data_IF_191627947725
#
_entry.id   IF_191627947725
#
_cell.length_a   1.000
_cell.length_b   1.000
_cell.length_c   1.000
_cell.angle_alpha   90.00
_cell.angle_beta   90.00
_cell.angle_gamma   90.00
#
_symmetry.space_group_name_H-M   'P 1'
#
loop_
_entity.id
_entity.type
_entity.pdbx_description
1 polymer ?
#
# COMPACT_ATOMS: atom_id res chain seq x y z
N UNK A 1 -13.00 -10.02 -6.77
CA UNK A 1 -12.34 -8.60 -7.52
C UNK A 1 -11.01 -9.11 -7.78
N UNK A 2 -10.30 -8.33 -8.43
CA UNK A 2 -8.49 -7.74 -8.16
C UNK A 2 -8.53 -6.70 -7.46
N UNK A 3 -7.35 -6.63 -6.73
CA UNK A 3 -6.50 -6.66 -5.66
C UNK A 3 -5.20 -6.44 -5.86
N UNK A 4 -4.88 -5.00 -6.16
CA UNK A 4 -3.30 -4.58 -6.34
C UNK A 4 -2.93 -4.18 -4.89
N UNK A 5 -1.72 -4.66 -4.22
CA UNK A 5 -1.54 -4.57 -2.91
C UNK A 5 -0.09 -3.59 -2.73
N UNK A 6 0.34 -2.95 -2.96
CA UNK A 6 1.32 -1.85 -2.98
C UNK A 6 2.10 -1.83 -1.67
N UNK A 7 3.54 -2.33 -0.88
CA UNK A 7 3.96 -2.31 0.51
C UNK A 7 5.42 -2.45 0.05
N UNK A 8 6.11 -2.13 1.31
CA UNK A 8 7.60 -2.59 1.13
C UNK A 8 7.53 -3.57 2.33
N UNK A 9 8.97 -4.02 1.84
CA UNK A 9 8.80 -5.77 2.82
C UNK A 9 8.84 -4.84 4.54
N UNK A 10 9.47 -6.43 5.37
CA UNK A 10 9.11 -5.85 6.63
C UNK A 10 7.46 -5.82 7.16
N UNK A 11 7.71 -5.19 8.05
CA UNK A 11 6.94 -4.88 9.02
C UNK A 11 4.97 -4.19 8.17
N UNK A 12 5.39 -3.66 6.85
CA UNK A 12 4.52 -2.73 6.02
C UNK A 12 4.38 -4.34 5.42
N UNK A 13 4.91 -5.30 5.04
CA UNK A 13 4.36 -6.48 4.29
C UNK A 13 3.85 -7.37 5.35
N UNK A 14 4.16 -7.81 6.33
CA UNK A 14 3.83 -8.22 7.77
C UNK A 14 2.28 -7.67 8.25
N UNK A 15 2.00 -6.84 7.85
CA UNK A 15 0.34 -6.22 8.13
C UNK A 15 -0.61 -6.02 7.02
N UNK A 16 0.24 -6.01 6.00
CA UNK A 16 -0.91 -6.61 4.80
C UNK A 16 -0.93 -8.13 4.65
N UNK A 17 0.22 -9.01 5.29
CA UNK A 17 -0.50 -10.56 4.99
C UNK A 17 -1.22 -10.63 6.42
N UNK A 18 -1.44 -9.90 7.55
CA UNK A 18 -2.51 -10.53 8.68
C UNK A 18 -3.79 -9.68 7.92
N UNK A 19 -4.04 -8.97 6.84
CA UNK A 19 -5.40 -9.20 6.60
C UNK A 19 -5.80 -9.86 5.14
N UNK A 20 -5.29 -11.12 5.47
CA UNK A 20 -5.19 -12.13 4.70
C UNK A 20 -6.85 -12.88 4.63
N UNK A 21 -8.00 -12.67 5.80
CA UNK A 21 -8.83 -12.94 5.96
C UNK A 21 -9.72 -12.39 4.90
N UNK A 22 -9.50 -11.01 4.79
CA UNK A 22 -10.36 -10.08 3.89
C UNK A 22 -9.42 -10.63 2.33
N UNK A 23 -8.58 -10.23 1.92
CA UNK A 23 -7.37 -10.33 0.48
C UNK A 23 -7.60 -11.71 -0.29
N UNK A 24 -7.90 -12.85 1.01
CA UNK A 24 -7.49 -14.21 0.29
C UNK A 24 -8.51 -14.95 -0.63
N UNK A 25 -9.54 -14.46 -0.73
CA UNK A 25 -10.60 -15.15 -2.09
C UNK A 25 -10.61 -14.27 -3.09
N UNK A 26 -9.81 -13.03 -2.95
CA UNK A 26 -9.65 -12.49 -4.45
C UNK A 26 -8.61 -12.50 -5.07
N UNK A 27 -8.51 -12.33 -6.31
CA UNK A 27 -7.77 -12.36 -7.41
C UNK A 27 -6.33 -10.70 -6.82
N UNK A 28 -5.24 -11.16 -6.89
CA UNK A 28 -4.44 -10.55 -5.96
C UNK A 28 -3.33 -10.54 -6.52
N UNK A 29 -2.53 -9.24 -7.24
CA UNK A 29 -1.30 -8.91 -7.42
C UNK A 29 -0.26 -7.88 -6.60
N UNK A 30 1.19 -8.16 -5.96
CA UNK A 30 1.69 -7.85 -4.93
C UNK A 30 2.71 -6.70 -5.78
N UNK A 31 2.73 -5.87 -5.01
CA UNK A 31 4.27 -5.16 -5.45
C UNK A 31 4.93 -4.65 -4.42
N UNK A 32 6.23 -5.20 -4.02
CA UNK A 32 7.20 -4.89 -2.87
C UNK A 32 8.34 -4.98 -3.32
N UNK A 33 9.52 -4.97 -2.46
CA UNK A 33 10.95 -4.86 -2.61
C UNK A 33 11.03 -6.37 -2.86
N UNK A 34 12.48 -6.34 -3.28
CA UNK A 34 13.07 -7.66 -4.03
C UNK A 34 13.86 -8.25 -2.72
N UNK A 35 13.39 -7.72 -1.81
CA UNK A 35 14.07 -8.07 -0.85
C UNK A 35 13.45 -10.19 -0.64
N UNK A 36 14.78 -10.91 0.08
CA UNK A 36 14.13 -12.03 1.02
C UNK A 36 13.27 -12.64 1.81
N UNK A 37 13.10 -11.42 2.32
CA UNK A 37 11.71 -11.88 3.91
C UNK A 37 10.28 -11.49 2.51
N UNK A 38 10.40 -10.59 2.09
CA UNK A 38 9.22 -10.64 0.69
C UNK A 38 8.85 -11.86 -0.29
N UNK A 39 10.32 -12.40 -0.77
CA UNK A 39 10.09 -13.63 -1.38
C UNK A 39 9.86 -14.68 -0.55
N UNK A 40 10.16 -14.79 0.57
CA UNK A 40 9.40 -16.08 1.19
C UNK A 40 8.12 -16.41 1.92
N UNK A 41 8.19 -14.96 1.86
CA UNK A 41 6.70 -14.44 2.52
C UNK A 41 5.38 -14.79 1.39
N UNK A 42 5.91 -14.11 0.19
CA UNK A 42 4.87 -14.24 -1.11
C UNK A 42 5.37 -15.56 -2.22
N UNK A 43 5.62 -16.78 -1.46
CA UNK A 43 6.31 -17.69 -2.20
C UNK A 43 5.35 -18.55 -3.26
N UNK A 44 3.97 -18.14 -2.83
CA UNK A 44 2.84 -18.67 -3.68
C UNK A 44 2.00 -17.47 -4.09
N UNK A 45 2.21 -16.40 -3.72
CA UNK A 45 1.89 -15.08 -4.17
C UNK A 45 2.31 -14.74 -5.51
N UNK A 46 1.65 -13.63 -6.63
CA UNK A 46 2.06 -13.20 -7.76
C UNK A 46 2.32 -11.57 -7.45
N UNK A 47 3.79 -11.88 -7.11
CA UNK A 47 4.76 -10.82 -7.04
C UNK A 47 5.53 -9.87 -8.45
N UNK A 48 5.53 -8.61 -8.62
CA UNK A 48 6.45 -7.71 -8.95
C UNK A 48 7.04 -6.77 -8.33
N UNK A 49 8.64 -7.19 -7.81
CA UNK A 49 9.69 -6.43 -7.47
C UNK A 49 9.38 -5.20 -8.28
N UNK A 50 9.44 -3.73 -6.86
CA UNK A 50 9.67 -2.60 -7.25
C UNK A 50 11.16 -1.94 -7.56
N UNK A 51 11.26 -0.96 -7.90
CA UNK A 51 12.68 0.16 -7.78
C UNK A 51 13.63 -0.06 -6.58
N UNK A 52 14.49 -0.45 -6.28
CA UNK A 52 14.74 -0.66 -4.91
C UNK A 52 15.98 0.17 -4.65
N UNK A 53 16.47 1.00 -3.45
CA UNK A 53 15.60 1.08 -2.35
C UNK A 53 14.97 1.85 -2.36
N UNK A 54 13.76 2.45 -1.48
CA UNK A 54 12.36 3.40 -1.84
C UNK A 54 12.31 4.53 -0.96
N UNK A 55 13.28 4.40 0.31
CA UNK A 55 13.55 5.43 0.94
C UNK A 55 14.38 6.50 0.61
N UNK A 56 13.73 7.60 0.80
CA UNK A 56 14.76 8.79 0.44
C UNK A 56 15.38 9.18 -0.82
N UNK A 57 14.34 8.28 -1.66
CA UNK A 57 15.19 8.00 -3.27
C UNK A 57 13.85 8.24 -4.20
N UNK A 58 14.79 9.63 -4.87
CA UNK A 58 13.70 10.30 -5.85
C UNK A 58 13.86 9.67 -7.00
N UNK A 59 15.02 9.08 -7.51
CA UNK A 59 15.30 8.15 -8.81
C UNK A 59 14.26 7.13 -9.27
N UNK A 60 14.36 6.16 -7.87
CA UNK A 60 13.17 4.96 -7.65
C UNK A 60 11.94 5.40 -7.68
N UNK A 61 11.69 6.55 -6.69
CA UNK A 61 10.43 6.94 -7.00
C UNK A 61 9.38 7.33 -8.51
N UNK A 62 10.60 7.95 -9.25
CA UNK A 62 10.69 8.57 -10.56
C UNK A 62 10.06 6.91 -11.54
N UNK A 63 11.38 6.25 -11.64
CA UNK A 63 10.88 4.71 -12.15
C UNK A 63 9.63 3.73 -11.19
N UNK A 64 9.38 3.90 -10.57
CA UNK A 64 8.19 3.32 -9.24
C UNK A 64 6.97 3.79 -9.69
N UNK A 65 6.64 5.14 -10.49
CA UNK A 65 5.70 5.79 -11.07
C UNK A 65 5.28 5.74 -12.31
N UNK A 66 6.62 5.09 -13.23
CA UNK A 66 6.21 4.45 -14.56
C UNK A 66 6.24 3.09 -14.38
N UNK A 67 6.05 2.61 -13.06
CA UNK A 67 5.93 0.75 -13.18
C UNK A 67 4.60 0.86 -12.57
N UNK A 68 4.05 1.34 -11.84
CA UNK A 68 2.83 1.86 -11.24
C UNK A 68 1.67 2.07 -12.50
N UNK A 69 2.19 2.73 -13.44
CA UNK A 69 1.23 3.39 -14.51
C UNK A 69 1.14 1.91 -15.42
N UNK A 70 1.91 1.56 -15.65
CA UNK A 70 2.22 0.24 -16.55
C UNK A 70 1.26 -0.93 -15.32
N UNK A 71 1.67 -1.14 -14.62
CA UNK A 71 0.67 -2.32 -13.78
C UNK A 71 -0.29 -1.77 -14.07
N UNK A 72 -1.17 -1.16 -13.24
CA UNK A 72 -2.05 -0.18 -13.51
C UNK A 72 -3.14 -0.28 -14.41
N UNK A 73 -2.27 -0.16 -15.37
CA UNK A 73 -3.15 -0.55 -16.84
C UNK A 73 -3.48 -1.52 -17.23
N UNK A 74 -2.27 -2.34 -16.90
CA UNK A 74 -2.12 -3.86 -17.19
C UNK A 74 -2.84 -5.06 -16.66
N UNK A 75 -2.89 -4.52 -15.38
CA UNK A 75 -3.69 -5.55 -14.00
C UNK A 75 -5.15 -4.95 -14.24
N UNK A 76 -5.04 -3.67 -14.18
CA UNK A 76 -7.07 -2.88 -14.04
C UNK A 76 -7.59 -3.60 -12.70
N UNK A 77 -6.74 -3.51 -11.31
CA UNK A 77 -7.34 -3.70 -10.21
C UNK A 77 -8.38 -2.77 -9.96
N UNK A 78 -9.35 -3.42 -9.43
CA UNK A 78 -10.73 -2.87 -8.85
C UNK A 78 -10.38 -1.99 -7.46
N UNK A 79 -8.91 -2.68 -6.52
CA UNK A 79 -9.08 -2.21 -5.93
C UNK A 79 -7.37 -1.86 -5.18
N UNK A 80 -6.79 -0.43 -5.13
CA UNK A 80 -5.53 -0.39 -5.01
C UNK A 80 -5.31 -0.12 -3.40
N UNK A 81 -4.84 -1.06 -2.62
CA UNK A 81 -4.07 -1.57 -1.32
C UNK A 81 -2.83 -1.20 -0.60
N UNK A 82 -2.55 -0.06 0.29
CA UNK A 82 -1.17 -0.22 0.92
C UNK A 82 -1.54 0.13 2.40
N UNK A 83 -0.31 -0.55 2.57
CA UNK A 83 0.47 -0.65 4.38
C UNK A 83 0.88 0.44 4.48
N UNK A 84 1.63 1.14 3.31
CA UNK A 84 2.18 2.40 3.30
C UNK A 84 3.84 1.68 2.82
N UNK A 85 5.24 2.92 3.34
CA UNK A 85 6.54 3.01 2.30
C UNK A 85 6.38 3.69 0.99
N UNK A 86 7.36 4.26 1.06
CA UNK A 86 7.51 5.11 -0.48
C UNK A 86 6.96 4.53 -1.79
N UNK A 87 6.55 2.91 -2.13
CA UNK A 87 6.31 2.31 -3.18
C UNK A 87 4.50 2.28 -3.20
N UNK A 88 4.01 3.00 -2.15
CA UNK A 88 2.75 3.11 -2.16
C UNK A 88 2.03 4.10 -2.75
N UNK A 89 2.84 5.64 -2.86
CA UNK A 89 2.91 6.84 -3.57
C UNK A 89 2.42 6.68 -4.78
N UNK A 90 2.96 6.11 -5.79
CA UNK A 90 2.72 6.31 -7.17
C UNK A 90 1.76 5.35 -7.33
N UNK A 91 1.55 4.39 -6.39
CA UNK A 91 0.13 3.64 -6.65
C UNK A 91 -1.51 4.03 -6.63
N UNK A 92 -1.21 4.32 -5.24
CA UNK A 92 -2.26 5.29 -4.50
C UNK A 92 -2.85 6.32 -5.11
N UNK A 93 -1.52 7.46 -5.74
CA UNK A 93 -2.45 8.64 -6.65
C UNK A 93 -3.03 8.48 -8.03
N UNK A 94 -2.31 7.19 -8.54
CA UNK A 94 -2.77 6.79 -9.47
C UNK A 94 -3.68 6.04 -9.91
N UNK A 95 -4.30 5.35 -8.70
CA UNK A 95 -5.59 4.41 -8.68
C UNK A 95 -6.56 4.63 -9.54
N UNK A 96 -7.05 5.78 -9.47
CA UNK A 96 -8.27 6.35 -10.20
C UNK A 96 -8.04 6.38 -11.68
N UNK A 97 -6.69 6.50 -12.22
CA UNK A 97 -6.55 6.90 -13.61
C UNK A 97 -7.27 5.95 -14.09
N UNK A 98 -7.27 4.57 -13.73
CA UNK A 98 -7.99 3.00 -14.19
C UNK A 98 -9.74 2.56 -13.39
N UNK A 99 -10.32 3.57 -13.07
CA UNK A 99 -11.03 3.58 -12.10
C UNK A 99 -10.88 2.37 -10.29
N UNK A 100 -9.70 2.39 -10.37
CA UNK A 100 -9.77 1.45 -9.16
C UNK A 100 -9.69 2.69 -7.63
N UNK A 101 -10.81 1.62 -6.94
CA UNK A 101 -10.43 2.22 -5.61
C UNK A 101 -9.20 1.94 -4.60
N UNK A 102 -8.79 3.30 -3.82
CA UNK A 102 -8.00 3.33 -3.51
C UNK A 102 -7.98 3.36 -1.55
N UNK A 103 -7.01 2.60 -0.99
CA UNK A 103 -7.37 2.34 0.38
C UNK A 103 -5.69 1.81 0.68
N UNK A 104 -5.69 3.11 1.95
CA UNK A 104 -4.32 3.19 2.87
C UNK A 104 -4.18 3.02 4.19
N UNK A 105 -3.97 1.85 4.68
CA UNK A 105 -3.99 1.52 6.11
C UNK A 105 -2.53 2.14 6.34
N UNK A 106 -2.96 2.90 7.83
CA UNK A 106 -1.44 3.47 8.63
C UNK A 106 -1.31 1.88 9.52
N UNK A 107 0.29 1.99 9.83
CA UNK A 107 0.65 0.90 10.06
C UNK A 107 0.33 0.83 11.90
N UNK A 108 0.57 -0.26 12.78
CA UNK A 108 0.07 -0.16 14.39
C UNK A 108 0.88 0.58 14.77
N UNK A 109 2.24 0.56 14.73
CA UNK A 109 3.27 2.28 15.14
C UNK A 109 2.88 3.37 14.94
N UNK A 110 2.24 3.66 14.46
CA UNK A 110 1.61 4.88 14.14
C UNK A 110 0.42 5.48 15.28
N UNK A 111 0.93 5.61 15.91
CA UNK A 111 0.16 6.01 17.18
C UNK A 111 -0.72 7.32 17.18
N UNK A 112 0.36 8.32 17.42
CA UNK A 112 -0.25 9.81 17.56
C UNK A 112 0.50 10.69 16.16
N UNK A 113 1.28 9.96 15.30
CA UNK A 113 1.79 10.86 13.95
C UNK A 113 2.02 9.76 12.68
N UNK A 114 1.11 10.43 11.93
CA UNK A 114 1.29 9.73 10.85
C UNK A 114 2.51 9.65 9.73
N UNK A 115 2.51 8.70 9.21
CA UNK A 115 4.39 8.61 8.18
C UNK A 115 3.85 9.67 6.99
N UNK A 116 5.02 10.14 6.77
CA UNK A 116 5.05 10.74 5.48
C UNK A 116 4.61 10.41 4.68
N UNK A 117 4.87 8.94 3.99
CA UNK A 117 3.81 8.47 3.15
C UNK A 117 2.04 8.77 3.13
N UNK A 118 1.87 8.32 4.59
CA UNK A 118 0.50 8.76 5.03
C UNK A 118 0.02 10.33 4.93
N UNK A 119 0.45 10.91 5.08
CA UNK A 119 0.77 12.77 4.54
C UNK A 119 0.38 12.96 3.39
N UNK A 120 0.97 12.13 2.10
CA UNK A 120 1.06 12.72 0.92
C UNK A 120 0.57 11.60 0.40
N UNK A 121 -0.30 10.41 0.83
CA UNK A 121 -1.59 9.59 0.10
C UNK A 121 -2.64 10.39 0.29
N UNK A 122 -2.75 11.13 1.71
CA UNK A 122 -4.30 11.33 2.17
C UNK A 122 -4.82 12.14 0.65
N UNK A 123 -4.37 13.09 0.24
CA UNK A 123 -5.44 14.35 -0.53
C UNK A 123 -5.93 13.29 -1.28
N UNK A 124 -5.35 12.12 -1.92
CA UNK A 124 -5.66 11.35 -3.08
C UNK A 124 -6.22 10.05 -2.47
N UNK A 125 -5.99 9.64 -1.64
CA UNK A 125 -6.36 8.02 -1.46
C UNK A 125 -8.52 8.02 -1.08
N UNK A 126 -8.98 7.26 -1.16
CA UNK A 126 -11.11 6.82 -1.28
C UNK A 126 -11.21 6.36 0.34
N UNK A 127 -10.21 5.80 0.86
CA UNK A 127 -10.26 5.51 2.24
C UNK A 127 -9.18 5.14 3.00
N UNK A 128 -8.44 6.48 3.74
CA UNK A 128 -7.62 6.28 4.81
C UNK A 128 -7.55 5.81 6.04
N UNK A 129 -7.07 4.63 6.24
CA UNK A 129 -7.81 3.57 7.72
C UNK A 129 -6.68 4.13 9.22
N UNK A 130 -7.26 4.12 10.03
CA UNK A 130 -6.00 4.21 11.25
C UNK A 130 -6.52 2.87 12.30
N UNK A 131 -5.58 2.63 12.64
CA UNK A 131 -5.69 1.60 14.23
C UNK A 131 -5.59 2.34 15.20
N UNK A 132 -5.34 3.55 15.14
CA UNK A 132 -5.35 4.32 16.42
C UNK A 132 -6.13 5.42 16.56
N UNK A 133 -7.15 5.33 18.02
CA UNK A 133 -8.17 7.18 17.50
C UNK A 133 -7.40 8.46 17.59
N UNK A 134 -5.93 8.73 17.98
CA UNK A 134 -5.59 9.89 17.82
C UNK A 134 -5.24 10.54 16.38
N UNK A 135 -5.19 9.20 15.44
CA UNK A 135 -4.99 10.01 14.41
C UNK A 135 -5.96 10.51 13.49
N UNK A 136 -7.33 10.14 14.48
CA UNK A 136 -8.34 10.72 14.16
C UNK A 136 -8.57 12.25 13.88
N UNK A 137 -7.81 13.04 14.92
CA UNK A 137 -7.98 14.32 14.91
C UNK A 137 -7.20 14.89 14.08
N UNK A 138 -6.26 14.10 13.35
CA UNK A 138 -5.37 14.74 12.52
C UNK A 138 -5.79 14.66 10.77
N UNK A 139 -6.28 13.74 10.89
CA UNK A 139 -7.17 13.41 9.39
C UNK A 139 -8.67 13.06 9.63
N UNK A 140 -9.03 14.05 9.13
CA UNK A 140 -10.77 13.98 9.57
C UNK A 140 -11.55 12.61 8.78
N UNK A 141 -11.46 12.36 7.59
CA UNK A 141 -11.35 11.54 6.72
C UNK A 141 -11.09 10.49 6.99
N UNK A 142 -10.44 10.12 8.09
CA UNK A 142 -9.64 8.70 8.54
C UNK A 142 -10.84 8.28 9.49
N UNK A 143 -11.01 6.66 8.93
CA UNK A 143 -11.54 5.58 9.24
C UNK A 143 -11.00 4.87 10.52
N UNK A 144 -11.23 4.44 11.71
CA UNK A 144 -10.50 3.36 13.10
C UNK A 144 -11.15 2.28 12.54
N UNK A 145 -9.96 1.02 11.86
CA UNK A 145 -10.40 -0.20 11.70
C UNK A 145 -10.05 -0.96 13.01
N UNK A 146 -9.53 -0.58 13.97
CA UNK A 146 -8.57 -1.41 15.04
C UNK A 146 -7.66 -1.96 14.66
N UNK A 147 -7.10 -2.79 15.53
CA UNK A 147 -5.33 -3.49 15.74
C UNK A 147 -5.69 -4.37 14.55
N UNK A 148 -4.90 -4.17 13.29
CA UNK A 148 -4.50 -5.46 12.42
C UNK A 148 -3.20 -5.81 13.38
N UNK A 149 -3.23 -7.34 13.84
CA UNK A 149 -1.54 -8.12 14.37
C UNK A 149 -1.72 -9.68 13.50
#
# INVERSE_FOLDING_TARGET
MKILIACSSGGHLAQALALRPWWGEHDRLWVTGPTDDARMKLVRERAIACHWPTQRNIPNLVRNTRLARRVLRDYRPDIVFSTGAAVAVPFIVQAHSVGARSIFLETVDRIDKPSLTGRLVYPFVDDYLTQWEQLGDRFPRSKLVGLVL
#
